data_IF_037266730480
#
_entry.id   IF_037266730480
#
_cell.length_a   1.000
_cell.length_b   1.000
_cell.length_c   1.000
_cell.angle_alpha   90.00
_cell.angle_beta   90.00
_cell.angle_gamma   90.00
#
_symmetry.space_group_name_H-M   'P 1'
#
loop_
_entity.id
_entity.type
_entity.pdbx_description
1 polymer ?
#
# COMPACT_ATOMS: atom_id res chain seq x y z
N UNK A 1 -40.16 35.70 -5.32
CA UNK A 1 -39.78 35.75 -4.00
C UNK A 1 -38.63 34.94 -3.63
N UNK A 2 -37.37 34.55 -3.77
CA UNK A 2 -36.22 34.08 -2.96
C UNK A 2 -35.37 34.06 -2.81
N UNK A 3 -35.41 35.10 -2.29
CA UNK A 3 -33.52 35.30 -1.14
C UNK A 3 -33.22 34.32 0.22
N UNK A 4 -32.38 33.45 0.24
CA UNK A 4 -32.29 33.34 1.34
C UNK A 4 -31.33 31.77 1.38
N UNK A 5 -30.08 32.35 0.88
CA UNK A 5 -28.97 31.21 1.76
C UNK A 5 -27.94 32.13 2.10
N UNK A 6 -27.56 33.24 2.11
CA UNK A 6 -26.30 34.31 2.41
C UNK A 6 -26.45 34.20 3.70
N UNK A 7 -27.72 34.87 4.58
CA UNK A 7 -27.79 35.43 5.81
C UNK A 7 -27.37 34.35 6.83
N UNK A 8 -27.67 33.14 6.84
CA UNK A 8 -27.13 32.04 7.12
C UNK A 8 -25.58 31.44 7.61
N UNK A 9 -24.80 32.46 6.28
CA UNK A 9 -23.96 32.03 6.37
C UNK A 9 -22.62 33.75 7.37
N UNK A 10 -23.83 34.79 7.07
CA UNK A 10 -22.95 35.59 7.61
C UNK A 10 -23.45 35.43 9.23
N UNK A 11 -24.39 35.09 9.35
CA UNK A 11 -24.85 34.81 11.15
C UNK A 11 -23.89 33.91 11.45
N UNK A 12 -23.85 32.83 10.73
CA UNK A 12 -22.86 31.36 11.37
C UNK A 12 -21.30 32.26 11.45
N UNK A 13 -20.79 33.17 10.69
CA UNK A 13 -19.52 33.89 10.54
C UNK A 13 -19.13 34.65 11.90
N UNK A 14 -20.92 35.51 11.85
CA UNK A 14 -20.74 36.07 12.99
C UNK A 14 -20.62 35.69 14.46
N UNK A 15 -21.58 34.38 14.81
CA UNK A 15 -21.27 33.80 16.16
C UNK A 15 -19.95 33.24 16.25
N UNK A 16 -19.03 32.76 15.03
CA UNK A 16 -17.65 32.62 15.09
C UNK A 16 -17.18 33.33 15.88
N UNK A 17 -16.75 34.47 15.13
CA UNK A 17 -16.30 36.06 15.72
C UNK A 17 -16.62 36.29 17.62
N UNK A 18 -17.96 35.98 17.53
CA UNK A 18 -18.10 36.50 18.87
C UNK A 18 -17.86 35.05 19.88
N UNK A 19 -17.42 33.69 19.47
CA UNK A 19 -16.94 33.13 20.12
C UNK A 19 -15.15 32.64 20.55
N UNK A 20 -14.93 33.90 20.17
CA UNK A 20 -13.49 34.14 20.70
C UNK A 20 -12.52 34.48 21.89
N UNK A 21 -13.10 33.45 23.03
CA UNK A 21 -12.62 33.27 24.41
C UNK A 21 -12.10 31.82 24.18
N UNK A 22 -10.89 31.70 23.69
CA UNK A 22 -10.08 30.40 23.36
C UNK A 22 -9.02 31.37 24.54
N UNK A 23 -8.10 31.07 25.31
CA UNK A 23 -6.46 31.27 25.98
C UNK A 23 -6.12 31.60 24.32
N UNK A 24 -5.24 32.44 24.42
CA UNK A 24 -4.30 32.24 23.36
C UNK A 24 -3.31 31.21 23.15
N UNK A 25 -3.21 30.78 22.14
CA UNK A 25 -2.27 29.45 21.97
C UNK A 25 -1.47 30.16 22.01
N UNK A 26 -0.18 30.05 22.51
CA UNK A 26 1.27 30.02 22.68
C UNK A 26 1.37 30.43 21.31
N UNK A 27 2.92 31.35 21.27
CA UNK A 27 2.92 31.53 19.89
C UNK A 27 3.91 30.42 19.10
N UNK A 28 4.53 29.67 20.21
CA UNK A 28 5.05 28.48 19.84
C UNK A 28 4.40 27.26 19.27
N UNK A 29 3.23 27.01 19.90
CA UNK A 29 2.26 26.46 19.63
C UNK A 29 1.69 26.62 18.25
N UNK A 30 1.23 27.65 18.33
CA UNK A 30 1.05 27.92 16.43
C UNK A 30 1.69 28.06 15.79
N UNK A 31 3.05 27.75 15.90
CA UNK A 31 4.20 28.19 14.79
C UNK A 31 4.50 26.25 14.59
N UNK A 32 4.72 25.90 15.35
CA UNK A 32 4.73 24.45 15.70
C UNK A 32 3.36 23.77 14.56
N UNK A 33 2.34 23.98 15.06
CA UNK A 33 1.47 23.48 14.16
C UNK A 33 1.32 24.52 12.52
N UNK A 34 1.88 25.26 12.52
CA UNK A 34 2.17 26.34 10.89
C UNK A 34 3.22 24.98 10.19
N UNK A 35 4.45 24.87 10.70
CA UNK A 35 5.29 24.19 10.39
C UNK A 35 5.01 22.49 10.11
N UNK A 36 4.00 21.91 11.29
CA UNK A 36 3.06 21.03 10.84
C UNK A 36 2.52 20.85 9.37
N UNK A 37 0.96 22.14 9.48
CA UNK A 37 0.80 21.89 8.26
C UNK A 37 0.65 22.56 7.29
N UNK A 38 2.68 23.04 7.13
CA UNK A 38 3.45 23.75 5.75
C UNK A 38 4.07 21.82 5.04
N UNK A 39 4.29 21.27 6.58
CA UNK A 39 5.28 20.12 6.15
C UNK A 39 3.94 19.15 5.33
N UNK A 40 2.49 19.17 5.69
CA UNK A 40 1.71 18.06 5.26
C UNK A 40 1.58 18.86 3.64
N UNK A 41 1.07 19.70 3.99
CA UNK A 41 0.90 20.67 2.53
C UNK A 41 2.21 19.99 1.10
N UNK A 42 3.11 20.50 2.06
CA UNK A 42 4.67 20.09 0.79
C UNK A 42 4.23 18.67 0.66
N UNK A 43 4.19 18.16 1.66
CA UNK A 43 4.04 16.50 1.01
C UNK A 43 3.30 16.02 0.23
N UNK A 44 1.77 16.75 0.03
CA UNK A 44 0.52 16.83 -0.98
C UNK A 44 0.92 17.48 -1.67
N UNK A 45 1.44 18.27 -1.86
CA UNK A 45 2.17 19.39 -3.16
C UNK A 45 2.87 18.30 -4.20
N UNK A 46 4.31 17.98 -3.34
CA UNK A 46 5.22 16.85 -3.93
C UNK A 46 4.54 15.54 -4.97
N UNK A 47 3.28 15.34 -3.94
CA UNK A 47 2.53 14.03 -4.54
C UNK A 47 1.78 14.15 -5.77
N UNK A 48 1.87 15.47 -6.24
CA UNK A 48 0.86 16.17 -7.01
C UNK A 48 1.89 16.73 -8.35
N UNK A 49 3.06 16.44 -7.99
CA UNK A 49 4.08 17.87 -9.26
C UNK A 49 5.26 16.49 -9.58
N UNK A 50 4.52 15.10 -9.52
CA UNK A 50 5.17 14.02 -10.13
C UNK A 50 4.19 13.57 -11.38
N UNK A 51 3.30 14.33 -11.92
CA UNK A 51 2.27 14.16 -13.21
C UNK A 51 2.79 15.14 -14.13
N UNK A 52 4.11 16.18 -14.48
CA UNK A 52 3.87 16.81 -15.61
C UNK A 52 5.73 16.41 -15.97
N UNK A 53 5.45 15.76 -17.05
CA UNK A 53 5.97 15.87 -18.22
C UNK A 53 7.62 16.09 -17.90
N UNK A 54 8.13 14.60 -19.25
CA UNK A 54 9.54 14.94 -19.94
C UNK A 54 9.56 13.96 -20.80
N UNK A 55 9.25 14.00 -22.39
CA UNK A 55 8.93 13.60 -23.48
C UNK A 55 10.65 12.80 -23.62
N UNK A 56 10.03 12.25 -24.27
CA UNK A 56 11.17 11.16 -25.11
C UNK A 56 12.53 11.96 -25.67
N UNK A 57 13.72 10.88 -25.80
CA UNK A 57 14.32 11.12 -27.28
C UNK A 57 14.96 9.54 -26.77
N UNK A 58 14.44 8.77 -27.78
CA UNK A 58 15.78 7.54 -28.30
C UNK A 58 16.36 8.22 -29.44
N UNK A 59 17.63 7.84 -29.29
CA UNK A 59 18.71 7.80 -30.19
C UNK A 59 19.49 6.25 -30.45
N UNK A 60 18.99 5.29 -31.56
CA UNK A 60 19.62 4.47 -32.29
C UNK A 60 20.52 4.69 -32.54
N UNK A 61 21.80 4.07 -32.51
CA UNK A 61 22.97 4.13 -33.70
C UNK A 61 23.49 2.61 -33.45
N UNK A 62 23.65 1.99 -35.04
CA UNK A 62 23.58 0.62 -34.94
C UNK A 62 25.26 -0.26 -35.44
N UNK A 63 25.31 -1.31 -35.13
CA UNK A 63 25.98 -2.11 -36.35
C UNK A 63 27.59 -2.43 -36.36
N UNK A 64 27.78 -3.46 -35.66
CA UNK A 64 28.93 -4.53 -36.55
C UNK A 64 28.73 -5.94 -37.25
N UNK A 65 28.58 -6.28 -38.04
CA UNK A 65 28.78 -7.72 -38.68
C UNK A 65 29.98 -8.40 -38.38
N UNK A 66 29.81 -9.74 -38.35
CA UNK A 66 31.25 -10.42 -38.52
C UNK A 66 30.41 -11.48 -39.21
N UNK A 67 30.88 -11.70 -40.51
CA UNK A 67 30.55 -12.86 -41.21
C UNK A 67 32.01 -13.55 -41.51
N UNK A 68 31.59 -15.18 -41.18
CA UNK A 68 32.45 -15.92 -41.75
C UNK A 68 32.02 -17.14 -42.35
N UNK A 69 32.25 -17.53 -43.94
CA UNK A 69 31.93 -18.44 -44.62
C UNK A 69 32.34 -19.34 -44.34
N UNK A 70 31.77 -20.84 -45.30
CA UNK A 70 32.69 -22.07 -44.97
C UNK A 70 31.81 -22.83 -45.74
N UNK A 71 30.97 -23.53 -47.23
CA UNK A 71 30.69 -24.45 -46.99
C UNK A 71 30.82 -25.87 -47.47
N UNK A 72 30.63 -27.06 -47.06
CA UNK A 72 30.81 -28.13 -47.42
C UNK A 72 29.71 -29.69 -47.59
N UNK A 73 28.69 -29.78 -48.73
CA UNK A 73 28.43 -30.87 -48.91
C UNK A 73 29.22 -31.84 -49.11
N UNK A 74 28.61 -32.90 -48.84
CA UNK A 74 28.88 -34.29 -49.50
C UNK A 74 27.71 -35.46 -48.83
N UNK A 75 27.49 -36.46 -49.70
CA UNK A 75 26.55 -37.27 -49.89
C UNK A 75 26.90 -38.05 -49.02
N UNK A 76 25.39 -39.15 -48.81
CA UNK A 76 25.38 -40.33 -48.58
C UNK A 76 23.41 -40.90 -48.40
N UNK A 77 23.24 -41.20 -49.11
CA UNK A 77 21.92 -42.43 -49.15
C UNK A 77 21.71 -42.97 -48.23
N UNK A 78 20.07 -43.21 -48.05
CA UNK A 78 19.16 -44.12 -49.29
C UNK A 78 17.64 -44.55 -47.75
N UNK A 79 16.82 -45.59 -47.90
CA UNK A 79 15.28 -45.51 -48.12
C UNK A 79 14.91 -45.91 -46.42
N UNK A 80 13.48 -44.98 -46.34
CA UNK A 80 12.44 -45.31 -45.76
C UNK A 80 12.22 -46.70 -45.61
N UNK A 81 11.24 -47.24 -44.33
CA UNK A 81 9.80 -46.21 -44.44
C UNK A 81 9.32 -46.86 -42.71
N UNK A 82 7.94 -45.64 -42.51
CA UNK A 82 6.99 -45.63 -41.96
C UNK A 82 6.96 -45.87 -40.37
N UNK A 83 6.31 -45.12 -39.44
CA UNK A 83 4.82 -45.40 -38.72
C UNK A 83 5.11 -44.12 -37.84
N UNK A 84 3.78 -43.46 -37.37
CA UNK A 84 3.49 -41.77 -36.68
C UNK A 84 3.47 -41.68 -35.19
N UNK A 85 3.97 -40.50 -34.97
CA UNK A 85 3.39 -39.97 -33.48
C UNK A 85 4.55 -39.97 -32.53
N UNK A 86 5.01 -38.29 -32.35
CA UNK A 86 5.01 -38.38 -30.62
C UNK A 86 5.07 -37.05 -30.56
N UNK A 87 4.14 -36.25 -30.07
CA UNK A 87 4.34 -34.55 -29.76
C UNK A 87 5.70 -34.80 -28.71
N UNK A 88 6.72 -33.65 -29.38
CA UNK A 88 7.72 -33.66 -28.43
C UNK A 88 7.12 -32.30 -27.22
N UNK A 89 7.02 -33.21 -25.78
CA UNK A 89 6.87 -32.35 -24.77
C UNK A 89 7.80 -31.29 -24.71
N UNK A 90 7.33 -29.98 -24.89
CA UNK A 90 8.36 -28.76 -24.40
C UNK A 90 8.57 -28.79 -22.90
N UNK A 91 9.96 -29.24 -22.35
CA UNK A 91 9.97 -29.38 -21.17
C UNK A 91 9.65 -28.10 -20.60
N UNK A 92 9.36 -27.69 -19.70
CA UNK A 92 9.12 -26.56 -18.54
C UNK A 92 10.52 -25.56 -18.47
N UNK A 93 11.48 -24.85 -19.06
CA UNK A 93 12.24 -23.98 -18.84
C UNK A 93 12.11 -23.90 -16.91
N UNK A 94 12.77 -24.57 -16.76
CA UNK A 94 13.22 -23.70 -14.92
C UNK A 94 13.64 -22.73 -14.72
N UNK A 95 12.56 -22.05 -14.95
CA UNK A 95 12.45 -20.90 -14.18
C UNK A 95 13.32 -21.23 -12.70
N UNK A 96 14.54 -20.71 -12.52
CA UNK A 96 14.75 -21.01 -10.95
C UNK A 96 13.57 -19.59 -10.48
N UNK A 97 12.51 -20.30 -9.78
CA UNK A 97 11.62 -19.49 -9.25
C UNK A 97 11.99 -19.61 -7.36
N UNK A 98 12.55 -18.37 -6.86
CA UNK A 98 12.65 -18.95 -5.76
C UNK A 98 11.29 -19.03 -5.33
N UNK A 99 11.07 -20.55 -4.46
CA UNK A 99 9.77 -20.49 -4.22
C UNK A 99 8.88 -19.47 -3.18
N UNK A 100 8.66 -18.78 -3.58
CA UNK A 100 7.42 -18.04 -2.58
C UNK A 100 7.03 -18.69 -0.85
N UNK A 101 8.40 -18.38 0.00
CA UNK A 101 7.92 -19.07 1.40
C UNK A 101 6.64 -18.32 1.55
N UNK A 102 5.82 -19.21 1.56
CA UNK A 102 4.64 -18.99 2.04
C UNK A 102 4.37 -18.58 3.94
N UNK A 103 4.81 -17.03 3.47
CA UNK A 103 4.58 -16.28 5.49
C UNK A 103 3.86 -16.85 5.68
N UNK A 104 3.75 -17.93 6.94
CA UNK A 104 2.99 -18.71 7.36
C UNK A 104 2.76 -17.21 8.73
N UNK A 105 0.99 -17.21 8.77
CA UNK A 105 0.60 -16.14 9.90
C UNK A 105 0.50 -17.30 11.02
N UNK A 106 1.11 -16.49 12.08
CA UNK A 106 0.98 -17.05 14.08
C UNK A 106 0.16 -16.03 14.88
N UNK A 107 -0.68 -16.77 15.50
CA UNK A 107 -1.16 -15.79 16.48
C UNK A 107 -0.58 -15.02 17.36
N UNK A 108 -0.87 -13.40 17.03
CA UNK A 108 -0.21 -12.91 18.04
C UNK A 108 -0.17 -12.81 19.31
N UNK A 109 1.02 -12.57 19.96
CA UNK A 109 1.10 -12.93 21.75
C UNK A 109 1.59 -11.69 22.37
N UNK A 110 2.06 -10.64 21.38
CA UNK A 110 2.33 -9.65 21.83
C UNK A 110 0.94 -8.44 22.64
N UNK A 111 1.50 -7.44 23.50
CA UNK A 111 0.50 -6.49 23.94
C UNK A 111 -0.41 -6.07 22.88
N UNK A 112 -1.52 -6.08 23.37
CA UNK A 112 -2.74 -5.44 21.81
C UNK A 112 -2.50 -4.07 21.78
N UNK A 113 -2.32 -3.59 20.82
CA UNK A 113 -2.90 -2.00 20.46
C UNK A 113 -4.24 -1.82 20.94
N UNK A 114 -4.11 -0.28 21.58
CA UNK A 114 -5.00 0.20 22.03
C UNK A 114 -6.54 0.35 21.03
N UNK A 115 -5.86 1.15 20.17
CA UNK A 115 -6.89 1.19 19.14
C UNK A 115 -7.49 0.24 18.68
N UNK A 116 -6.63 -1.37 18.70
CA UNK A 116 -6.78 -2.16 17.58
C UNK A 116 -6.96 -4.06 18.36
N UNK A 117 -7.66 -4.53 18.35
CA UNK A 117 -7.35 -6.06 18.46
C UNK A 117 -6.23 -6.79 17.24
N UNK A 118 -5.48 -7.42 17.29
CA UNK A 118 -4.67 -7.99 16.44
C UNK A 118 -4.86 -9.39 17.04
N UNK A 119 -4.92 -10.43 16.02
CA UNK A 119 -5.55 -11.88 16.22
C UNK A 119 -4.03 -12.62 15.57
N UNK A 120 -3.43 -11.87 14.84
CA UNK A 120 -2.44 -12.41 13.29
C UNK A 120 -1.22 -11.55 13.55
N UNK A 121 0.10 -12.04 13.20
CA UNK A 121 0.87 -11.30 12.66
C UNK A 121 1.64 -12.26 11.70
N UNK A 122 2.46 -12.26 10.37
CA UNK A 122 3.14 -12.62 9.84
C UNK A 122 4.56 -13.65 10.80
N UNK A 123 4.99 -14.65 10.35
CA UNK A 123 5.70 -15.38 11.05
C UNK A 123 7.00 -14.84 11.69
N UNK A 124 7.43 -14.42 12.88
CA UNK A 124 8.71 -13.61 13.59
C UNK A 124 8.37 -12.57 13.83
N UNK A 125 6.89 -11.85 13.08
CA UNK A 125 7.10 -10.39 13.53
C UNK A 125 6.29 -10.16 14.50
N UNK A 126 6.02 -8.68 15.22
CA UNK A 126 5.67 -7.89 16.26
C UNK A 126 5.04 -6.77 15.75
N UNK A 127 4.46 -6.40 16.85
CA UNK A 127 4.17 -5.18 16.75
C UNK A 127 4.66 -4.09 17.16
N UNK A 128 5.64 -3.14 16.91
CA UNK A 128 6.52 -2.83 17.27
C UNK A 128 6.35 -1.12 17.92
N UNK A 129 5.01 -0.52 17.63
CA UNK A 129 4.39 0.76 17.52
C UNK A 129 3.11 0.59 17.59
N UNK A 130 2.32 1.27 18.16
CA UNK A 130 1.00 1.65 18.08
C UNK A 130 0.28 3.01 19.09
N UNK A 131 -0.75 3.35 19.02
CA UNK A 131 -1.39 4.55 19.22
C UNK A 131 -2.96 3.98 19.08
N UNK A 132 -3.87 4.79 19.03
CA UNK A 132 -5.17 5.27 19.08
C UNK A 132 -5.88 4.75 17.81
N UNK A 133 -4.70 5.72 16.94
CA UNK A 133 -5.21 5.36 15.40
C UNK A 133 -4.79 4.35 14.55
N UNK A 134 -3.83 4.07 14.81
CA UNK A 134 -3.10 3.06 13.82
C UNK A 134 -1.98 1.95 15.47
N UNK A 135 -1.00 1.27 14.28
CA UNK A 135 -0.27 0.21 14.49
C UNK A 135 0.65 -0.43 13.53
N UNK A 136 1.64 -0.70 14.10
CA UNK A 136 2.70 -1.09 13.12
C UNK A 136 3.10 -2.06 13.47
N UNK A 137 3.43 -3.34 12.21
CA UNK A 137 3.69 -4.18 12.95
C UNK A 137 5.43 -4.74 11.66
N UNK A 138 6.50 -5.31 12.34
CA UNK A 138 7.62 -4.93 11.95
C UNK A 138 8.43 -6.27 11.55
N UNK A 139 8.85 -7.56 11.01
CA UNK A 139 9.64 -8.00 11.10
C UNK A 139 10.96 -8.16 12.09
N UNK A 140 11.23 -9.45 12.19
CA UNK A 140 12.49 -9.24 13.29
C UNK A 140 13.57 -9.02 12.73
N UNK A 141 14.52 -7.96 13.89
CA UNK A 141 15.42 -7.05 13.72
C UNK A 141 15.35 -5.64 12.86
N UNK A 142 13.99 -5.44 12.22
CA UNK A 142 13.76 -4.04 12.14
C UNK A 142 13.03 -3.17 13.65
N UNK A 143 13.73 -1.66 13.63
CA UNK A 143 13.00 -0.77 14.67
C UNK A 143 12.69 -0.08 14.04
N UNK A 144 11.15 0.64 14.13
CA UNK A 144 11.31 1.81 13.48
C UNK A 144 12.03 2.98 14.39
N UNK A 145 12.04 4.14 13.67
CA UNK A 145 12.63 5.52 14.54
C UNK A 145 11.70 6.15 15.41
N UNK A 146 11.97 5.85 16.59
CA UNK A 146 10.89 6.70 17.59
C UNK A 146 10.82 8.44 17.17
N UNK A 147 11.54 8.40 16.24
CA UNK A 147 11.38 10.28 16.02
C UNK A 147 9.95 10.53 14.91
N UNK A 148 9.56 11.29 15.22
CA UNK A 148 8.77 12.43 14.04
C UNK A 148 9.63 12.34 12.76
N UNK A 149 10.53 11.73 12.30
CA UNK A 149 11.42 11.84 11.04
C UNK A 149 10.46 10.92 10.28
N UNK A 150 10.28 11.12 8.84
CA UNK A 150 9.64 10.08 7.96
C UNK A 150 8.95 8.50 8.17
N UNK A 151 8.66 8.04 8.76
CA UNK A 151 8.49 6.64 8.88
C UNK A 151 8.14 5.81 7.58
N UNK A 152 9.20 5.39 7.38
CA UNK A 152 9.09 4.52 6.06
C UNK A 152 8.75 3.62 6.39
N UNK A 153 7.52 3.19 5.96
CA UNK A 153 6.56 2.01 6.42
C UNK A 153 7.44 0.50 4.94
N UNK A 154 8.59 1.11 4.36
CA UNK A 154 9.12 -0.21 3.48
C UNK A 154 9.27 -1.12 3.71
N UNK A 155 9.41 -1.45 5.41
CA UNK A 155 9.79 -2.56 6.06
C UNK A 155 8.66 -3.52 6.59
N UNK A 156 7.51 -1.99 6.94
CA UNK A 156 6.42 -2.71 7.76
C UNK A 156 5.29 -2.46 7.14
N UNK A 157 4.15 -3.40 7.64
CA UNK A 157 2.99 -3.13 7.76
C UNK A 157 2.19 -2.33 8.59
N UNK A 158 1.66 -1.49 8.63
CA UNK A 158 1.05 -0.45 8.38
C UNK A 158 -0.44 -0.30 8.77
N UNK A 159 -1.06 -0.38 10.12
CA UNK A 159 -2.52 -0.14 10.12
C UNK A 159 -2.93 1.11 10.40
N UNK A 160 -4.33 1.35 9.91
CA UNK A 160 -4.69 3.05 10.43
C UNK A 160 -6.23 2.67 9.93
N UNK A 161 -7.07 3.58 10.61
CA UNK A 161 -8.43 3.59 10.81
C UNK A 161 -8.71 5.18 10.03
N UNK A 162 -9.42 4.95 9.16
CA UNK A 162 -10.03 6.20 8.00
C UNK A 162 -11.57 6.40 7.89
N UNK A 163 -12.23 7.65 8.28
CA UNK A 163 -13.04 7.97 8.04
C UNK A 163 -14.16 7.96 6.93
N UNK A 164 -15.12 7.51 6.39
CA UNK A 164 -16.20 7.02 5.23
C UNK A 164 -15.71 5.81 5.42
N UNK A 165 -17.17 5.09 4.20
CA UNK A 165 -16.33 4.50 3.09
C UNK A 165 -15.63 3.85 2.48
N UNK A 166 -14.79 2.90 1.87
CA UNK A 166 -13.48 2.20 1.51
C UNK A 166 -13.76 3.27 -0.01
N UNK A 167 -12.48 3.76 -0.51
CA UNK A 167 -12.68 4.52 -1.78
C UNK A 167 -12.58 3.64 -2.78
N UNK A 168 -13.16 3.86 -4.06
CA UNK A 168 -13.07 2.58 -5.22
C UNK A 168 -12.00 2.79 -5.73
N UNK A 169 -10.93 2.28 -5.74
CA UNK A 169 -9.47 2.97 -6.75
C UNK A 169 -9.65 2.29 -7.96
N UNK A 170 -9.41 2.39 -8.98
CA UNK A 170 -9.18 2.17 -10.32
C UNK A 170 -7.71 1.19 -10.34
N UNK A 171 -7.93 -0.17 -10.43
CA UNK A 171 -7.02 -1.10 -10.37
C UNK A 171 -7.00 -2.49 -9.53
N UNK A 172 -7.90 -2.02 -8.38
CA UNK A 172 -8.04 -2.29 -7.21
C UNK A 172 -8.82 -3.53 -7.54
N UNK A 173 -8.34 -4.84 -7.23
CA UNK A 173 -9.51 -6.33 -6.84
C UNK A 173 -10.21 -6.43 -5.85
N UNK A 174 -11.87 -6.99 -5.90
CA UNK A 174 -12.86 -6.91 -5.10
C UNK A 174 -12.30 -7.77 -4.04
N UNK A 175 -12.26 -7.81 -2.84
CA UNK A 175 -12.18 -8.85 -1.88
C UNK A 175 -12.98 -8.77 -0.94
N UNK A 176 -13.23 -10.06 -0.01
CA UNK A 176 -13.90 -10.15 1.46
C UNK A 176 -13.24 -10.62 2.40
N UNK A 177 -13.37 -8.91 3.48
CA UNK A 177 -13.06 -9.45 4.83
C UNK A 177 -13.85 -9.66 5.45
N UNK A 178 -13.69 -10.18 6.85
CA UNK A 178 -14.99 -10.01 7.58
C UNK A 178 -15.98 -10.06 6.68
N UNK A 179 -16.45 -10.78 6.59
CA UNK A 179 -17.68 -10.94 5.53
C UNK A 179 -18.07 -9.60 4.84
N UNK A 180 -17.49 -8.50 4.68
CA UNK A 180 -17.71 -7.25 4.13
C UNK A 180 -16.95 -7.02 3.03
N UNK A 181 -17.06 -6.40 1.80
CA UNK A 181 -16.29 -5.90 0.43
C UNK A 181 -15.42 -5.16 1.37
N UNK A 182 -14.33 -5.36 0.58
CA UNK A 182 -12.63 -4.92 0.61
C UNK A 182 -12.34 -4.70 -0.64
N UNK A 183 -10.93 -3.83 -1.15
CA UNK A 183 -10.63 -3.52 -2.10
C UNK A 183 -8.74 -3.80 -1.86
N UNK A 184 -8.38 -4.48 -2.40
CA UNK A 184 -6.92 -5.28 -2.60
C UNK A 184 -5.59 -4.77 -4.01
N UNK A 185 -5.39 -4.02 -3.94
CA UNK A 185 -4.18 -3.41 -5.09
C UNK A 185 -3.32 -2.61 -4.60
N UNK A 186 -1.79 -1.86 -5.76
CA UNK A 186 -1.32 -1.46 -5.13
C UNK A 186 -0.98 -0.02 -4.96
N UNK A 187 -0.11 0.31 -4.36
CA UNK A 187 -0.23 1.88 -4.42
C UNK A 187 -0.09 2.65 -5.23
N UNK A 188 0.31 3.92 -5.72
CA UNK A 188 0.33 4.63 -7.06
C UNK A 188 2.14 4.66 -7.56
N UNK A 189 3.06 4.32 -6.47
CA UNK A 189 4.37 4.08 -6.31
C UNK A 189 5.03 2.55 -6.51
N UNK A 190 3.78 1.98 -6.36
CA UNK A 190 4.04 0.40 -6.39
C UNK A 190 4.87 -0.20 -5.17
N UNK A 191 5.34 0.78 -4.56
CA UNK A 191 6.04 0.21 -2.92
C UNK A 191 5.22 -0.74 -2.07
N UNK A 192 3.84 -0.42 -2.25
CA UNK A 192 3.21 -1.40 -1.28
C UNK A 192 1.56 -1.92 -2.24
N UNK A 193 1.38 -2.96 -1.06
CA UNK A 193 -0.07 -3.04 -1.63
C UNK A 193 -0.59 -2.49 -0.78
N UNK A 194 -2.35 -2.51 -0.71
CA UNK A 194 -3.13 -1.48 -0.07
C UNK A 194 -4.37 -2.14 0.18
N UNK A 195 -4.97 -2.73 1.32
CA UNK A 195 -6.30 -3.03 1.40
C UNK A 195 -7.06 -2.45 2.42
N UNK A 196 -8.28 -2.02 1.57
CA UNK A 196 -8.87 -0.99 2.18
C UNK A 196 -10.42 -1.72 2.49
N UNK A 197 -11.04 -2.21 3.73
CA UNK A 197 -11.92 -2.94 4.04
C UNK A 197 -13.10 -1.83 5.44
N UNK A 198 -14.37 -2.41 5.27
CA UNK A 198 -14.99 -1.40 5.96
C UNK A 198 -15.37 -2.18 7.26
N UNK A 199 -15.07 -1.50 8.51
CA UNK A 199 -15.40 -1.62 9.88
C UNK A 199 -16.74 -2.10 10.63
N UNK A 200 -17.61 -1.59 9.75
CA UNK A 200 -19.08 -1.92 9.95
C UNK A 200 -19.60 -1.10 10.84
N UNK A 201 -18.90 0.48 11.10
CA UNK A 201 -19.40 1.93 11.40
C UNK A 201 -19.01 2.45 10.46
N UNK A 202 -19.59 2.49 9.43
CA UNK A 202 -18.76 3.81 8.15
C UNK A 202 -17.51 4.14 8.58
N UNK A 203 -16.54 3.31 8.97
CA UNK A 203 -15.01 3.72 8.70
C UNK A 203 -14.55 2.67 8.17
N UNK A 204 -13.42 2.58 7.65
CA UNK A 204 -12.65 2.36 6.84
C UNK A 204 -11.18 1.73 7.61
N UNK A 205 -11.04 0.65 7.28
CA UNK A 205 -9.69 0.03 7.79
C UNK A 205 -8.84 0.09 7.14
N UNK A 206 -7.54 0.57 6.63
CA UNK A 206 -6.43 0.84 5.66
C UNK A 206 -5.39 -0.02 6.23
N UNK A 207 -4.99 -1.04 5.69
CA UNK A 207 -3.61 -2.22 5.40
C UNK A 207 -2.50 -1.75 4.61
N UNK A 208 -1.20 -1.28 4.83
CA UNK A 208 -0.11 -0.94 3.77
C UNK A 208 0.65 -2.09 4.24
N UNK A 209 1.16 -2.82 3.19
CA UNK A 209 1.78 -4.37 3.32
C UNK A 209 2.89 -3.90 2.39
N UNK A 210 4.25 -3.60 2.62
CA UNK A 210 5.66 -3.37 1.95
C UNK A 210 5.48 -4.58 0.45
N UNK A 211 5.41 -4.37 -0.34
CA UNK A 211 6.09 -5.03 -1.46
C UNK A 211 6.99 -6.71 -1.40
N UNK A 212 8.07 -5.64 -0.63
CA UNK A 212 9.31 -6.62 -0.19
C UNK A 212 9.31 -8.00 0.66
N UNK A 213 8.02 -7.18 1.65
CA UNK A 213 7.65 -8.85 2.45
C UNK A 213 7.18 -10.07 1.98
N UNK A 214 7.14 -9.89 0.38
CA UNK A 214 6.41 -11.13 -0.20
C UNK A 214 5.09 -11.73 0.11
N UNK A 215 4.47 -11.22 0.86
CA UNK A 215 2.96 -11.85 1.04
C UNK A 215 1.97 -11.83 -0.24
N UNK A 216 1.57 -13.02 -0.41
CA UNK A 216 0.36 -13.15 -0.94
C UNK A 216 -1.18 -12.37 -0.91
N UNK A 217 -1.80 -11.88 -1.89
CA UNK A 217 -3.24 -11.50 -1.51
C UNK A 217 -3.65 -12.24 -0.38
N UNK A 218 -3.77 -14.02 -0.63
CA UNK A 218 -4.55 -14.59 0.85
C UNK A 218 -4.10 -14.33 1.87
N UNK A 219 -2.25 -13.60 2.19
CA UNK A 219 -2.35 -13.61 3.25
C UNK A 219 -1.94 -12.44 3.78
N UNK A 220 -2.54 -11.43 2.93
CA UNK A 220 -2.82 -10.35 3.01
C UNK A 220 -4.48 -10.25 3.54
N UNK A 221 -5.19 -10.75 3.11
CA UNK A 221 -6.90 -10.70 3.09
C UNK A 221 -6.76 -11.33 4.40
N UNK A 222 -5.95 -12.34 5.09
CA UNK A 222 -5.78 -13.91 5.98
C UNK A 222 -5.22 -12.60 7.75
N UNK A 223 -4.40 -11.77 7.21
CA UNK A 223 -3.86 -10.57 7.85
C UNK A 223 -5.00 -10.02 8.72
N UNK A 224 -5.66 -9.40 7.69
CA UNK A 224 -6.70 -8.55 7.89
C UNK A 224 -7.59 -8.99 8.65
N UNK A 225 -8.51 -10.53 7.99
CA UNK A 225 -9.38 -11.03 9.09
C UNK A 225 -9.25 -10.64 10.35
N UNK A 226 -7.78 -10.90 10.71
CA UNK A 226 -7.43 -11.11 12.51
C UNK A 226 -7.11 -9.78 13.07
N UNK A 227 -7.29 -8.52 11.90
CA UNK A 227 -7.40 -6.85 12.92
C UNK A 227 -8.78 -6.30 12.89
N UNK A 228 -8.93 -5.74 14.14
CA UNK A 228 -10.88 -5.22 14.47
C UNK A 228 -10.47 -3.68 15.40
N UNK A 229 -10.95 -3.00 14.69
CA UNK A 229 -10.99 -1.62 15.42
C UNK A 229 -11.76 -1.77 16.74
N UNK A 230 -10.92 -1.13 17.96
CA UNK A 230 -11.36 -1.24 19.28
C UNK A 230 -12.30 0.07 19.30
N UNK A 231 -13.08 0.04 20.24
CA UNK A 231 -13.95 1.25 20.97
C UNK A 231 -12.86 2.32 21.23
N UNK A 232 -11.61 2.33 20.97
CA UNK A 232 -10.79 3.51 21.70
C UNK A 232 -9.96 3.77 20.17
N UNK A 233 -10.46 3.32 19.19
CA UNK A 233 -9.78 3.50 17.97
C UNK A 233 -10.28 5.03 17.81
N UNK A 234 -8.94 6.10 17.36
CA UNK A 234 -8.97 7.12 16.62
C UNK A 234 -9.51 7.42 14.89
N UNK A 235 -9.34 8.26 14.49
CA UNK A 235 -9.86 8.29 13.21
C UNK A 235 -8.30 8.61 12.52
N UNK A 236 -7.31 8.29 12.01
CA UNK A 236 -6.23 8.73 11.22
C UNK A 236 -6.50 9.78 10.25
N UNK A 237 -6.19 11.31 10.89
CA UNK A 237 -6.38 12.17 9.75
C UNK A 237 -5.18 12.29 8.58
N UNK A 238 -5.38 11.81 7.72
CA UNK A 238 -4.41 12.27 6.15
C UNK A 238 -4.48 12.97 5.65
#
# INVERSE_FOLDING_TARGET
MNEAPTDDLVNALAALRDSGGHDPADAATIDSDLERGHKAARLRRRRRTAGAGLAIAVVAAAASAAVMTGPGDRHGSEASPLTPAQTSRSAPSATTGRPSQVLQLVAYTGSQPTGFRVRSVPSGWSVSWSDQCSFVATPPGVSLPQSNEEVHFDHAIAVTLDGGPPARTKGFTKVTVQGRTGWLGPTADKGAELLLFPDGKSRTVAVQFPAEAGLTHQQMISFAQGVTPTSHSCLSFG
#
